data_IF_773544696879
#
_entry.id   IF_773544696879
#
_cell.length_a   1.000
_cell.length_b   1.000
_cell.length_c   1.000
_cell.angle_alpha   90.00
_cell.angle_beta   90.00
_cell.angle_gamma   90.00
#
_symmetry.space_group_name_H-M   'P 1'
#
loop_
_entity.id
_entity.type
_entity.pdbx_description
1 polymer ?
#
# COMPACT_ATOMS: atom_id res chain seq x y z
N UNK A 1 -5.59 9.08 13.09
CA UNK A 1 -6.29 7.51 12.88
C UNK A 1 -5.41 6.72 13.14
N UNK A 2 -5.89 5.90 14.21
CA UNK A 2 -4.90 4.82 14.14
C UNK A 2 -5.15 3.32 12.70
N UNK A 3 -3.79 3.34 12.85
CA UNK A 3 -3.72 2.53 11.10
C UNK A 3 -4.27 0.75 11.62
N UNK A 4 -4.83 0.25 10.84
CA UNK A 4 -5.70 -0.78 10.75
C UNK A 4 -4.49 -1.98 10.06
N UNK A 5 -4.34 -2.92 10.98
CA UNK A 5 -3.22 -3.90 11.03
C UNK A 5 -3.53 -5.46 10.82
N UNK A 6 -3.37 -6.16 9.64
CA UNK A 6 -3.49 -7.59 9.83
C UNK A 6 -2.53 -8.25 10.20
N UNK A 7 -2.66 -9.24 11.07
CA UNK A 7 -1.47 -10.12 11.77
C UNK A 7 -2.06 -12.05 10.63
N UNK A 8 -1.49 -12.75 9.93
CA UNK A 8 -1.71 -13.63 9.22
C UNK A 8 -0.53 -14.83 9.86
N UNK A 9 -0.52 -15.44 10.29
CA UNK A 9 0.29 -16.84 11.05
C UNK A 9 -0.73 -17.78 11.68
N UNK A 10 -0.27 -19.03 11.45
CA UNK A 10 -0.75 -20.40 11.89
C UNK A 10 -0.80 -20.80 13.18
N UNK A 11 0.80 -19.52 13.95
CA UNK A 11 0.83 -19.40 15.51
C UNK A 11 -0.11 -18.72 15.89
N UNK A 12 -1.25 -19.44 16.80
CA UNK A 12 -1.86 -18.58 17.51
C UNK A 12 -1.41 -17.58 18.95
N UNK A 13 -0.06 -18.18 19.32
CA UNK A 13 0.90 -17.77 20.30
C UNK A 13 0.91 -16.10 19.82
N UNK A 14 1.54 -16.20 18.52
CA UNK A 14 2.81 -15.92 17.82
C UNK A 14 1.55 -14.47 17.75
N UNK A 15 0.23 -14.91 17.34
CA UNK A 15 -1.18 -13.74 16.75
C UNK A 15 -1.26 -13.30 18.21
N UNK A 16 -1.81 -14.12 19.19
CA UNK A 16 -1.78 -13.50 20.43
C UNK A 16 -0.77 -11.94 20.85
N UNK A 17 0.48 -12.42 21.10
CA UNK A 17 1.58 -11.40 21.42
C UNK A 17 1.54 -10.44 20.63
N UNK A 18 1.77 -10.43 19.43
CA UNK A 18 1.89 -9.47 18.43
C UNK A 18 0.30 -8.47 18.82
N UNK A 19 -0.84 -9.11 18.57
CA UNK A 19 -1.81 -8.15 18.74
C UNK A 19 -1.98 -7.61 19.59
N UNK A 20 -1.56 -8.39 21.17
CA UNK A 20 -0.96 -7.19 22.54
C UNK A 20 -0.18 -6.42 22.22
N UNK A 21 0.54 -6.39 22.02
CA UNK A 21 1.90 -5.66 21.55
C UNK A 21 1.30 -4.01 20.66
N UNK A 22 0.49 -4.86 19.41
CA UNK A 22 0.12 -3.61 18.67
C UNK A 22 -1.23 -2.73 19.37
N UNK A 23 -2.27 -3.65 19.71
CA UNK A 23 -2.96 -2.90 20.41
C UNK A 23 -2.58 -2.27 21.49
N UNK A 24 -1.92 -2.20 22.45
CA UNK A 24 -0.69 -0.98 23.09
C UNK A 24 -1.00 -0.07 22.53
N UNK A 25 -0.42 -0.04 21.52
CA UNK A 25 0.39 1.29 20.71
C UNK A 25 -1.01 1.88 20.27
N UNK A 26 -2.41 1.28 20.34
CA UNK A 26 -2.92 1.80 20.04
C UNK A 26 -3.59 1.24 18.35
N UNK A 27 -2.97 0.96 17.43
CA UNK A 27 -3.39 0.24 16.63
C UNK A 27 -5.21 -0.42 16.52
N UNK A 28 -5.51 -0.59 15.55
CA UNK A 28 -6.53 -1.33 14.96
C UNK A 28 -6.13 -2.79 14.77
N UNK A 29 -6.22 -3.93 15.16
CA UNK A 29 -5.71 -5.59 14.88
C UNK A 29 -6.68 -6.17 14.51
N UNK A 30 -6.64 -6.80 13.28
CA UNK A 30 -7.39 -8.54 13.25
C UNK A 30 -6.46 -9.44 12.92
N UNK A 31 -6.66 -10.56 13.13
CA UNK A 31 -5.83 -11.90 12.86
C UNK A 31 -6.55 -12.84 12.20
N UNK A 32 -5.52 -13.68 11.41
CA UNK A 32 -5.90 -14.70 10.33
C UNK A 32 -5.00 -15.61 10.68
N UNK A 33 -5.85 -17.01 10.66
CA UNK A 33 -4.38 -18.27 10.56
C UNK A 33 -4.34 -18.86 9.79
N UNK A 34 -5.24 -18.14 8.56
CA UNK A 34 -4.89 -19.06 7.47
C UNK A 34 -5.23 -18.24 6.10
N UNK A 35 -4.61 -18.49 5.27
CA UNK A 35 -5.04 -17.45 3.71
C UNK A 35 -5.97 -17.56 3.23
N UNK A 36 -7.58 -18.26 4.01
CA UNK A 36 -8.77 -17.66 3.50
C UNK A 36 -9.33 -17.17 4.41
N UNK A 37 -8.95 -16.85 5.58
CA UNK A 37 -9.52 -16.07 6.55
C UNK A 37 -8.97 -14.59 6.24
N UNK A 38 -7.98 -14.46 6.25
CA UNK A 38 -6.97 -13.94 5.68
C UNK A 38 -7.65 -13.00 4.45
N UNK A 39 -8.06 -13.51 3.13
CA UNK A 39 -8.60 -13.03 2.37
C UNK A 39 -10.35 -12.78 2.59
N UNK A 40 -11.31 -13.13 3.40
CA UNK A 40 -11.90 -13.18 3.78
C UNK A 40 -12.32 -11.75 4.86
N UNK A 41 -11.02 -11.42 5.52
CA UNK A 41 -10.93 -10.08 6.35
C UNK A 41 -10.62 -9.15 5.27
N UNK A 42 -9.93 -9.31 4.17
CA UNK A 42 -9.76 -8.46 3.39
C UNK A 42 -10.69 -7.53 2.22
N UNK A 43 -11.66 -8.96 1.85
CA UNK A 43 -12.44 -9.00 1.69
C UNK A 43 -14.36 -7.55 2.10
N UNK A 44 -13.93 -7.35 3.51
CA UNK A 44 -15.10 -6.47 4.56
C UNK A 44 -14.22 -5.78 5.50
N UNK A 45 -13.06 -5.54 5.37
CA UNK A 45 -12.14 -4.37 5.32
C UNK A 45 -10.93 -3.89 4.76
N UNK A 46 -10.89 -2.52 5.22
CA UNK A 46 -9.47 -2.16 4.71
C UNK A 46 -8.17 -2.35 5.71
N UNK A 47 -7.18 -2.48 5.17
CA UNK A 47 -6.00 -2.48 5.83
C UNK A 47 -4.31 -1.95 5.65
N UNK A 48 -4.15 -1.62 6.29
CA UNK A 48 -3.25 -0.38 6.05
C UNK A 48 -1.89 -1.39 5.73
N UNK A 49 -1.20 -2.01 6.59
CA UNK A 49 -0.09 -2.97 7.07
C UNK A 49 -0.92 -4.72 7.36
N UNK A 50 -0.22 -5.11 6.75
CA UNK A 50 -0.35 -6.66 7.04
C UNK A 50 0.67 -7.44 7.68
N UNK A 51 1.32 -8.19 8.47
CA UNK A 51 2.53 -8.89 8.88
C UNK A 51 1.87 -10.35 8.43
N UNK A 52 2.64 -11.06 7.62
CA UNK A 52 2.83 -12.27 7.08
C UNK A 52 3.47 -12.92 7.05
N UNK A 53 3.24 -14.38 7.45
CA UNK A 53 3.82 -15.63 7.63
C UNK A 53 4.22 -16.50 6.04
N UNK A 54 5.33 -16.64 5.86
CA UNK A 54 5.60 -17.40 4.78
C UNK A 54 4.72 -18.95 4.72
N UNK A 55 5.25 -19.13 5.89
CA UNK A 55 4.42 -20.62 6.30
C UNK A 55 2.93 -20.59 7.09
N UNK A 56 2.12 -20.99 6.57
CA UNK A 56 0.57 -21.08 6.72
C UNK A 56 0.05 -22.45 6.68
N UNK A 57 0.36 -23.12 7.33
CA UNK A 57 0.23 -24.12 7.45
C UNK A 57 0.70 -25.11 5.97
N UNK A 58 -0.15 -25.69 4.84
CA UNK A 58 0.33 -26.17 3.62
C UNK A 58 0.54 -24.43 2.51
N UNK A 59 -0.11 -23.49 3.31
CA UNK A 59 -0.38 -22.64 2.06
C UNK A 59 1.13 -21.92 1.87
N UNK A 60 1.90 -21.83 0.66
CA UNK A 60 2.82 -20.93 0.63
C UNK A 60 2.77 -19.28 0.49
N UNK A 61 2.87 -19.00 1.97
CA UNK A 61 3.18 -17.15 1.56
C UNK A 61 3.10 -16.63 0.56
N UNK A 62 4.13 -16.44 -0.22
CA UNK A 62 4.51 -16.21 -1.41
C UNK A 62 3.44 -15.90 -2.44
N UNK A 63 2.48 -16.81 -2.44
CA UNK A 63 1.93 -16.83 -3.39
C UNK A 63 0.39 -16.08 -2.65
N UNK A 64 0.11 -16.20 -1.40
CA UNK A 64 -0.68 -14.88 -0.57
C UNK A 64 -0.39 -13.84 -0.86
N UNK A 65 0.90 -13.20 -0.58
CA UNK A 65 1.65 -12.16 -1.01
C UNK A 65 0.92 -11.57 -2.03
N UNK A 66 1.28 -12.83 -3.21
CA UNK A 66 0.71 -12.28 -4.97
C UNK A 66 -0.53 -11.89 -4.68
N UNK A 67 -1.46 -12.37 -4.12
CA UNK A 67 -3.00 -12.23 -3.69
C UNK A 67 -3.02 -11.44 -3.47
N UNK A 68 -2.47 -10.89 -2.45
CA UNK A 68 -2.80 -9.57 -1.51
C UNK A 68 -2.53 -8.22 -2.15
N UNK A 69 -1.27 -8.41 -3.06
CA UNK A 69 -0.94 -7.31 -3.34
C UNK A 69 -2.08 -7.08 -4.85
N UNK A 70 -2.58 -7.86 -4.97
CA UNK A 70 -3.68 -7.97 -6.17
C UNK A 70 -4.84 -7.10 -6.06
N UNK A 71 -5.12 -7.61 -4.57
CA UNK A 71 -6.43 -7.48 -3.93
C UNK A 71 -6.58 -5.72 -2.91
N UNK A 72 -5.35 -5.87 -2.45
CA UNK A 72 -4.97 -4.27 -1.75
C UNK A 72 -3.87 -3.92 -2.27
N UNK A 73 -3.10 -3.40 -3.05
CA UNK A 73 -2.55 -2.88 -3.99
C UNK A 73 -1.21 -1.42 -2.79
N UNK A 74 -2.66 -0.89 -2.49
CA UNK A 74 -2.25 -0.17 -1.39
C UNK A 74 -1.62 -0.66 0.14
N UNK A 75 -2.05 -1.51 0.45
CA UNK A 75 -1.81 -2.74 1.63
C UNK A 75 0.10 -2.59 1.49
N UNK A 76 0.56 -2.15 2.74
CA UNK A 76 1.80 -2.57 2.83
C UNK A 76 2.23 -4.06 3.42
N UNK A 77 2.84 -5.07 2.94
CA UNK A 77 3.21 -5.86 3.67
C UNK A 77 4.55 -6.56 4.49
N UNK A 78 4.36 -6.74 5.65
CA UNK A 78 5.94 -7.15 5.80
C UNK A 78 5.49 -8.74 6.48
N UNK A 79 7.11 -9.34 5.86
CA UNK A 79 7.01 -10.40 6.04
C UNK A 79 7.80 -10.96 7.13
N UNK A 80 7.40 -11.72 7.83
CA UNK A 80 7.41 -12.42 9.45
C UNK A 80 7.69 -13.86 9.45
N UNK A 81 8.98 -14.73 9.16
CA UNK A 81 9.48 -15.92 9.46
C UNK A 81 10.21 -16.49 10.12
N UNK A 82 10.12 -17.72 10.70
CA UNK A 82 11.47 -18.76 11.42
C UNK A 82 12.82 -18.71 10.37
N UNK A 83 12.43 -18.51 9.12
CA UNK A 83 13.52 -18.83 8.24
C UNK A 83 14.25 -17.44 7.43
N UNK A 84 15.76 -17.56 8.05
CA UNK A 84 16.41 -16.90 8.17
C UNK A 84 17.12 -16.61 7.00
N UNK A 85 17.02 -17.39 5.70
CA UNK A 85 17.58 -17.47 4.68
C UNK A 85 17.56 -16.46 3.74
N UNK A 86 19.14 -15.98 3.35
CA UNK A 86 19.05 -14.18 2.45
C UNK A 86 18.06 -14.52 1.42
N UNK A 87 18.47 -16.11 0.48
CA UNK A 87 17.76 -15.90 -0.81
C UNK A 87 16.01 -15.65 -0.51
N UNK A 88 15.47 -16.46 0.24
CA UNK A 88 13.84 -16.16 0.72
C UNK A 88 13.44 -15.03 1.28
N UNK A 89 14.61 -14.10 1.76
CA UNK A 89 14.46 -12.74 2.02
C UNK A 89 13.83 -11.90 0.72
N UNK A 90 14.95 -11.77 -0.34
CA UNK A 90 15.37 -11.30 -1.58
C UNK A 90 13.57 -11.52 -2.75
N UNK A 91 13.18 -13.11 -2.22
CA UNK A 91 12.44 -13.68 -3.00
C UNK A 91 10.79 -13.12 -2.27
N UNK A 92 10.96 -12.70 -1.16
CA UNK A 92 9.81 -12.11 -0.33
C UNK A 92 9.54 -10.51 -0.97
N UNK A 93 11.00 -9.91 -0.86
CA UNK A 93 10.60 -8.39 -1.58
C UNK A 93 11.20 -8.20 -2.91
N UNK A 94 11.59 -9.19 -3.74
CA UNK A 94 10.88 -9.53 -5.45
C UNK A 94 9.36 -9.29 -5.83
N UNK A 95 8.68 -10.30 -4.89
CA UNK A 95 7.64 -10.34 -4.96
C UNK A 95 6.65 -9.45 -4.27
N UNK A 96 7.46 -8.18 -3.77
CA UNK A 96 6.66 -7.17 -3.55
C UNK A 96 6.48 -7.01 -2.07
N UNK A 97 6.84 -8.02 -1.11
CA UNK A 97 7.32 -7.23 0.49
C UNK A 97 7.30 -5.99 0.85
N UNK A 98 7.04 -5.58 1.76
CA UNK A 98 7.63 -3.86 2.12
C UNK A 98 8.86 -4.18 2.79
N UNK A 99 8.69 -5.37 3.22
CA UNK A 99 9.86 -5.44 5.29
C UNK A 99 9.90 -6.95 5.10
N UNK A 100 10.66 -7.48 5.74
CA UNK A 100 11.23 -8.94 6.09
C UNK A 100 11.62 -8.71 7.52
N UNK A 101 11.33 -9.75 8.38
CA UNK A 101 11.94 -9.64 9.75
C UNK A 101 11.68 -11.14 10.16
N UNK A 102 12.55 -11.46 10.46
CA UNK A 102 13.21 -13.00 11.26
C UNK A 102 12.25 -12.73 12.83
N UNK A 103 11.96 -14.72 13.18
CA UNK A 103 11.65 -14.51 14.20
C UNK A 103 12.08 -15.87 14.95
N UNK A 104 13.02 -15.38 15.98
CA UNK A 104 11.88 -14.61 17.16
C UNK A 104 11.99 -13.05 16.81
N UNK A 105 11.00 -11.88 16.61
CA UNK A 105 11.00 -10.71 16.81
C UNK A 105 11.32 -10.28 18.31
N UNK A 106 11.51 -9.23 18.53
CA UNK A 106 11.14 -8.58 20.03
C UNK A 106 10.10 -7.29 19.36
N UNK A 107 8.99 -7.42 20.91
CA UNK A 107 8.47 -6.09 20.79
C UNK A 107 8.52 -5.02 20.00
N UNK A 108 9.71 -4.40 20.14
CA UNK A 108 10.64 -3.12 19.60
C UNK A 108 10.42 -3.23 18.21
N UNK A 109 11.20 -4.35 17.91
CA UNK A 109 11.41 -4.54 16.19
C UNK A 109 9.75 -4.50 15.65
N UNK A 110 9.00 -5.46 15.95
CA UNK A 110 7.56 -5.15 15.39
C UNK A 110 7.02 -3.68 16.02
N UNK A 111 6.71 -3.07 17.07
CA UNK A 111 6.87 -1.60 16.70
C UNK A 111 7.42 -0.56 15.66
N UNK A 112 9.07 -0.76 15.36
CA UNK A 112 9.81 -0.12 14.54
C UNK A 112 9.34 -0.49 13.07
N UNK A 113 8.89 -1.73 12.68
CA UNK A 113 8.08 -2.27 11.44
C UNK A 113 7.06 -1.31 11.32
N UNK A 114 6.25 -1.56 12.28
CA UNK A 114 5.04 -1.08 12.17
C UNK A 114 4.84 0.14 11.59
N UNK A 115 5.31 1.37 12.84
CA UNK A 115 5.91 2.84 12.58
C UNK A 115 6.42 3.22 11.60
N UNK A 116 7.29 2.26 10.70
CA UNK A 116 7.94 3.09 9.17
C UNK A 116 7.23 2.32 8.43
N UNK A 117 6.16 1.53 8.15
CA UNK A 117 6.06 1.31 7.02
C UNK A 117 4.25 2.11 7.19
N UNK A 118 3.69 2.00 8.27
CA UNK A 118 2.59 3.16 8.23
C UNK A 118 3.02 4.43 7.73
N UNK A 119 3.96 5.25 8.63
CA UNK A 119 4.39 6.56 8.00
C UNK A 119 4.64 6.38 6.10
N UNK A 120 5.76 5.57 5.71
CA UNK A 120 5.19 5.34 4.03
C UNK A 120 3.88 4.97 3.38
N UNK A 121 2.98 4.42 4.20
CA UNK A 121 1.78 4.23 3.38
C UNK A 121 0.78 5.79 3.54
N UNK A 122 1.35 6.33 4.75
CA UNK A 122 0.44 8.32 5.21
C UNK A 122 1.38 8.94 3.80
N UNK A 123 2.60 8.67 3.57
CA UNK A 123 3.20 9.82 2.59
C UNK A 123 2.44 9.17 1.35
N UNK A 124 3.05 8.13 0.99
CA UNK A 124 2.18 7.45 -0.66
C UNK A 124 0.85 7.73 -0.74
N UNK A 125 -0.19 7.88 0.34
CA UNK A 125 -1.70 8.15 -0.20
C UNK A 125 -2.21 9.95 -0.08
N UNK A 126 -1.09 10.13 0.53
CA UNK A 126 -0.81 12.38 0.00
C UNK A 126 -0.29 12.51 -1.21
N UNK A 127 0.57 11.25 -1.56
CA UNK A 127 0.96 11.65 -2.71
C UNK A 127 -0.22 10.93 -4.07
N UNK A 128 -0.77 10.21 -3.80
CA UNK A 128 -2.08 9.45 -4.53
C UNK A 128 -3.08 11.01 -4.50
N UNK A 129 -3.45 11.82 -3.48
CA UNK A 129 -4.39 12.36 -3.39
C UNK A 129 -4.41 14.02 -3.84
N UNK A 130 -2.69 14.06 -3.87
CA UNK A 130 -2.21 15.54 -4.19
C UNK A 130 -2.30 15.57 -6.10
N UNK A 131 -2.01 13.91 -6.91
CA UNK A 131 -1.68 13.76 -7.82
C UNK A 131 -3.43 13.70 -8.81
N UNK A 132 -3.80 13.15 -7.95
CA UNK A 132 -5.46 12.98 -8.31
C UNK A 132 -6.17 14.41 -8.36
N UNK A 133 -5.79 15.64 -7.29
CA UNK A 133 -6.29 16.83 -7.82
C UNK A 133 -5.88 17.55 -8.83
N UNK A 134 -4.89 17.18 -9.04
CA UNK A 134 -3.65 17.85 -10.35
C UNK A 134 -4.25 17.23 -11.71
N UNK A 135 -4.87 16.08 -11.72
CA UNK A 135 -5.61 15.89 -12.72
C UNK A 135 -6.99 15.54 -13.09
N UNK A 136 -7.84 16.39 -11.69
CA UNK A 136 -9.12 16.72 -12.08
C UNK A 136 -9.00 17.74 -12.76
N UNK A 137 -9.81 17.96 -14.38
CA UNK A 137 -9.29 19.25 -15.08
C UNK A 137 -9.95 20.33 -14.01
N UNK A 138 -9.80 21.01 -14.26
CA UNK A 138 -10.41 22.94 -13.80
C UNK A 138 -11.32 22.78 -14.60
N UNK A 139 -12.78 22.10 -14.51
CA UNK A 139 -13.84 22.27 -14.83
C UNK A 139 -14.45 23.69 -14.21
N UNK A 140 -14.23 24.94 -14.73
CA UNK A 140 -14.38 26.24 -13.90
C UNK A 140 -13.33 26.84 -14.35
N UNK A 141 -12.58 26.61 -15.42
CA UNK A 141 -12.17 27.80 -16.63
C UNK A 141 -13.36 27.88 -17.26
N UNK A 142 -14.54 28.90 -16.60
CA UNK A 142 -15.27 29.87 -17.65
C UNK A 142 -14.67 29.83 -19.21
N UNK A 143 -15.27 29.17 -19.92
CA UNK A 143 -14.37 29.63 -21.51
C UNK A 143 -15.04 30.99 -21.85
N UNK A 144 -15.41 31.83 -21.15
CA UNK A 144 -15.39 33.34 -21.42
C UNK A 144 -15.02 34.26 -20.87
N UNK A 145 -13.51 34.16 -20.29
CA UNK A 145 -12.59 34.76 -20.22
C UNK A 145 -12.28 35.66 -21.18
N UNK A 146 -12.12 36.77 -21.49
CA UNK A 146 -11.75 37.62 -22.91
C UNK A 146 -10.51 37.52 -22.96
N UNK A 147 -9.72 37.61 -21.41
CA UNK A 147 -7.98 36.69 -22.13
C UNK A 147 -7.55 35.75 -22.78
N UNK A 148 -8.80 34.28 -22.69
CA UNK A 148 -8.85 33.11 -23.53
C UNK A 148 -9.38 33.09 -24.84
N UNK A 149 -10.21 34.01 -25.13
CA UNK A 149 -10.18 34.44 -26.17
C UNK A 149 -9.78 35.28 -27.20
N UNK A 150 -8.69 35.73 -26.56
CA UNK A 150 -7.92 36.77 -27.13
C UNK A 150 -6.25 35.32 -27.54
N UNK A 151 -6.15 35.00 -26.98
CA UNK A 151 -4.75 34.08 -26.74
C UNK A 151 -5.30 32.90 -28.24
N UNK A 152 -7.08 32.07 -28.35
CA UNK A 152 -7.16 31.66 -29.17
C UNK A 152 -7.18 32.23 -30.53
N UNK A 153 -8.01 33.45 -30.57
CA UNK A 153 -7.63 34.52 -31.74
C UNK A 153 -6.43 34.50 -32.48
N UNK A 154 -5.35 34.62 -31.47
CA UNK A 154 -3.78 34.93 -31.96
C UNK A 154 -3.76 33.90 -32.21
N UNK A 155 -3.57 32.20 -31.60
CA UNK A 155 -3.29 31.36 -32.39
C UNK A 155 -3.95 30.64 -33.61
N UNK A 156 -4.98 31.12 -34.08
CA UNK A 156 -5.81 30.74 -34.85
C UNK A 156 -4.80 31.85 -36.38
N UNK A 157 -4.59 33.00 -36.28
CA UNK A 157 -3.96 33.99 -37.48
C UNK A 157 -2.62 33.38 -37.11
N UNK A 158 -1.80 33.01 -36.73
CA UNK A 158 -0.58 32.38 -36.73
C UNK A 158 -0.64 30.95 -37.60
N UNK A 159 -1.72 30.12 -37.29
CA UNK A 159 -1.67 28.85 -37.90
C UNK A 159 -2.58 29.04 -39.71
N UNK A 160 -3.02 30.43 -40.15
CA UNK A 160 -3.59 31.08 -40.95
C UNK A 160 -2.57 31.16 -42.21
N UNK A 161 -1.48 31.76 -41.55
CA UNK A 161 -0.20 32.83 -41.78
C UNK A 161 0.66 31.58 -42.53
N UNK A 162 1.03 30.91 -42.37
CA UNK A 162 2.17 29.63 -42.90
C UNK A 162 1.65 28.93 -43.69
N UNK A 163 0.74 28.57 -44.41
CA UNK A 163 -0.02 28.07 -45.74
C UNK A 163 0.19 28.56 -46.73
N UNK A 164 1.54 29.72 -47.47
CA UNK A 164 1.27 30.07 -48.29
C UNK A 164 2.93 30.88 -48.36
N UNK A 165 3.98 29.74 -48.51
CA UNK A 165 5.42 30.00 -49.10
C UNK A 165 5.35 28.44 -49.77
N UNK A 166 5.29 28.33 -51.10
CA UNK A 166 6.04 27.44 -51.88
C UNK A 166 6.39 26.02 -51.18
#
# INVERSE_FOLDING_TARGET
MAGRILLVDDESAILRTFRYCLEDEGYSVATANSAVQAEALLQRQVFDLCFLDLRLGEDNGLDVLAQMRIQAPWMRVVIVTAHSAVDTAVDAIQAGAADYLVKPCSPDQLRLATAKQLEVRQLSARLEALEGEVRKPKDGLDSHSPAMMAVLETARQVATTDANIL
#
